data_IF_492495669977
#
_entry.id   IF_492495669977
#
_cell.length_a   1.000
_cell.length_b   1.000
_cell.length_c   1.000
_cell.angle_alpha   90.00
_cell.angle_beta   90.00
_cell.angle_gamma   90.00
#
_symmetry.space_group_name_H-M   'P 1'
#
loop_
_entity.id
_entity.type
_entity.pdbx_description
1 polymer ?
#
# COMPACT_ATOMS: atom_id res chain seq x y z
N UNK A 1 -8.47 5.13 -13.29
CA UNK A 1 -9.36 4.11 -12.56
C UNK A 1 -9.33 2.79 -12.99
N UNK A 2 -8.41 1.69 -12.61
CA UNK A 2 -7.97 0.48 -13.03
C UNK A 2 -9.22 -0.36 -13.19
N UNK A 3 -9.69 -1.17 -14.30
CA UNK A 3 -10.48 -2.00 -14.38
C UNK A 3 -9.86 -3.37 -13.65
N UNK A 4 -10.30 -4.43 -13.39
CA UNK A 4 -9.81 -6.09 -13.02
C UNK A 4 -8.66 -6.24 -13.47
N UNK A 5 -8.52 -6.19 -15.34
CA UNK A 5 -7.98 -6.80 -15.76
C UNK A 5 -6.50 -5.64 -16.25
N UNK A 6 -6.67 -4.51 -15.70
CA UNK A 6 -5.62 -3.89 -15.66
C UNK A 6 -4.95 -3.88 -14.12
N UNK A 7 -5.04 -4.59 -13.46
CA UNK A 7 -4.01 -5.13 -12.45
C UNK A 7 -2.91 -6.09 -13.08
N UNK A 8 -2.03 -5.88 -12.47
CA UNK A 8 -0.63 -6.34 -12.25
C UNK A 8 -0.06 -7.10 -11.23
N UNK A 9 -0.36 -6.33 -10.29
CA UNK A 9 -0.52 -6.92 -8.94
C UNK A 9 -1.20 -7.87 -8.56
N UNK A 10 -0.58 -8.69 -7.32
CA UNK A 10 -1.07 -10.30 -6.82
C UNK A 10 -1.48 -9.28 -5.18
N UNK A 11 -1.81 -10.32 -4.70
CA UNK A 11 -2.76 -10.72 -3.36
C UNK A 11 -1.28 -10.73 -2.73
N UNK A 12 -1.16 -9.95 -1.76
CA UNK A 12 -0.07 -10.51 -0.61
C UNK A 12 -0.53 -10.06 0.94
N UNK A 13 0.17 -10.53 1.64
CA UNK A 13 -0.21 -10.39 3.83
C UNK A 13 0.41 -11.22 4.16
N UNK A 14 -0.10 -11.46 5.42
CA UNK A 14 0.23 -12.69 6.32
C UNK A 14 1.45 -11.96 7.31
N UNK A 15 1.77 -9.78 7.42
CA UNK A 15 2.29 -9.66 8.32
C UNK A 15 2.28 -8.17 8.50
N UNK A 16 1.81 -7.52 9.57
CA UNK A 16 1.09 -6.28 9.83
C UNK A 16 1.72 -4.75 9.16
N UNK A 17 2.88 -5.31 8.43
CA UNK A 17 4.17 -4.45 7.99
C UNK A 17 4.53 -5.20 6.80
N UNK A 18 4.10 -4.21 5.31
CA UNK A 18 5.29 -4.74 4.36
C UNK A 18 5.53 -3.89 3.85
N UNK A 19 6.89 -3.92 3.07
CA UNK A 19 8.03 -2.82 2.37
C UNK A 19 8.70 -3.55 0.92
N UNK A 20 8.89 -2.71 0.30
CA UNK A 20 8.96 -2.70 -1.03
C UNK A 20 10.00 -1.03 -1.57
N UNK A 21 11.27 -2.16 -1.67
CA UNK A 21 12.34 -0.84 -2.58
C UNK A 21 12.44 -1.08 -4.07
N UNK A 22 13.09 0.63 -4.36
CA UNK A 22 13.02 0.16 -5.79
C UNK A 22 13.34 1.61 -5.97
N UNK A 23 14.42 1.35 -7.81
CA UNK A 23 15.21 2.57 -8.11
C UNK A 23 14.39 3.51 -9.36
N UNK A 24 14.43 4.57 -9.13
CA UNK A 24 14.03 5.22 -10.46
C UNK A 24 15.35 6.11 -11.13
N UNK A 25 15.48 5.91 -12.48
CA UNK A 25 16.70 7.02 -12.66
C UNK A 25 16.69 7.72 -13.86
N UNK A 26 14.65 8.05 -13.91
CA UNK A 26 14.57 9.29 -15.12
C UNK A 26 13.76 10.15 -13.86
N UNK A 27 13.28 10.96 -15.29
CA UNK A 27 12.36 12.00 -14.35
C UNK A 27 11.08 11.36 -14.29
N UNK A 28 10.57 11.86 -13.37
CA UNK A 28 8.96 11.53 -12.98
C UNK A 28 8.44 12.76 -13.19
N UNK A 29 7.39 12.45 -14.29
CA UNK A 29 6.39 13.32 -15.03
C UNK A 29 4.50 13.42 -14.20
N UNK A 30 4.30 11.75 -13.64
CA UNK A 30 2.91 11.41 -13.14
C UNK A 30 2.85 10.49 -12.62
N UNK A 31 2.71 10.57 -11.40
CA UNK A 31 2.70 9.11 -10.30
C UNK A 31 1.33 8.84 -9.80
N UNK A 32 1.14 7.82 -9.68
CA UNK A 32 -0.35 6.80 -9.34
C UNK A 32 0.05 5.85 -8.40
N UNK A 33 -0.65 5.82 -7.12
CA UNK A 33 -0.53 4.64 -6.45
C UNK A 33 -2.95 4.15 -6.14
N UNK A 34 -2.26 3.34 -6.70
CA UNK A 34 -3.63 2.62 -6.66
C UNK A 34 -3.33 1.07 -5.18
N UNK A 35 -4.52 1.29 -4.58
CA UNK A 35 -4.16 0.32 -3.17
C UNK A 35 -5.85 -0.05 -2.78
N UNK A 36 -5.56 -1.65 -2.26
CA UNK A 36 -6.92 -2.44 -1.59
C UNK A 36 -5.96 -3.06 -0.45
N UNK A 37 -6.29 -2.75 0.57
CA UNK A 37 -6.85 -3.58 1.43
C UNK A 37 -7.76 -4.31 2.06
N UNK A 38 -7.50 -5.83 2.20
CA UNK A 38 -9.13 -6.09 3.06
C UNK A 38 -8.45 -6.62 4.15
N UNK A 39 -9.36 -5.33 4.63
CA UNK A 39 -9.21 -5.34 6.08
C UNK A 39 -8.68 -3.80 6.37
N UNK A 40 -7.50 -2.61 7.03
CA UNK A 40 -7.00 -1.61 6.58
C UNK A 40 -5.86 -1.07 6.16
N UNK A 41 -5.50 -0.04 5.76
CA UNK A 41 -4.33 0.05 5.46
C UNK A 41 -4.15 1.44 5.80
N UNK A 42 -2.00 1.32 6.10
CA UNK A 42 -1.74 2.79 5.84
C UNK A 42 -0.53 2.61 5.21
N UNK A 43 -1.05 3.85 3.74
CA UNK A 43 0.36 3.84 2.57
C UNK A 43 1.43 4.84 2.80
N UNK A 44 2.73 4.14 3.77
CA UNK A 44 3.99 5.65 3.33
C UNK A 44 4.52 5.18 2.11
N UNK A 45 4.86 6.60 1.62
CA UNK A 45 6.13 6.46 0.65
C UNK A 45 7.08 7.42 1.23
N UNK A 46 8.73 6.74 0.98
CA UNK A 46 9.84 7.92 1.70
C UNK A 46 9.73 8.29 3.18
N UNK A 47 8.86 7.16 3.87
CA UNK A 47 8.75 7.95 5.13
C UNK A 47 7.20 8.46 5.38
N UNK A 48 6.90 8.90 4.70
CA UNK A 48 5.77 10.24 4.21
C UNK A 48 4.70 9.36 4.15
N UNK A 49 3.49 9.94 5.24
CA UNK A 49 2.24 9.28 4.83
C UNK A 49 1.50 9.64 3.62
N UNK A 50 0.90 8.70 2.59
CA UNK A 50 -0.18 9.38 1.44
C UNK A 50 -1.58 8.83 1.91
N UNK A 51 -2.06 10.06 1.32
CA UNK A 51 -3.56 10.64 1.70
C UNK A 51 -3.82 11.20 2.91
N UNK A 52 -4.75 11.61 3.75
CA UNK A 52 -5.27 12.11 5.17
C UNK A 52 -6.32 11.24 5.52
N UNK A 53 -6.69 10.16 4.70
CA UNK A 53 -7.80 9.53 4.97
C UNK A 53 -7.30 8.66 6.32
N UNK A 54 -7.93 7.80 7.12
CA UNK A 54 -7.43 6.60 8.48
C UNK A 54 -9.11 5.79 8.41
N UNK A 55 -8.32 4.48 8.30
CA UNK A 55 -9.41 3.23 8.33
C UNK A 55 -9.78 2.76 6.82
N UNK A 56 -9.12 3.45 5.50
CA UNK A 56 -9.20 3.12 4.23
C UNK A 56 -9.03 1.60 4.22
N UNK A 57 -9.60 0.68 3.01
CA UNK A 57 -10.06 2.12 1.83
C UNK A 57 -12.03 1.67 2.32
N UNK A 58 -12.48 1.93 3.71
CA UNK A 58 -13.53 1.54 3.91
C UNK A 58 -14.07 0.36 3.89
N UNK A 59 -15.73 0.34 4.64
CA UNK A 59 -16.18 -1.58 5.04
C UNK A 59 -17.42 -1.55 3.40
N UNK A 60 -16.86 -2.62 3.17
CA UNK A 60 -18.10 -3.35 2.28
C UNK A 60 -18.13 -4.68 2.28
N UNK A 61 -18.84 -5.76 1.45
CA UNK A 61 -19.21 -6.81 1.29
C UNK A 61 -18.44 -7.02 0.78
N UNK A 62 -17.08 -7.40 1.09
CA UNK A 62 -16.03 -7.77 0.87
C UNK A 62 -15.18 -8.58 -0.48
N UNK A 63 -16.13 -9.60 -0.39
CA UNK A 63 -16.32 -10.85 -1.03
C UNK A 63 -16.98 -10.87 -2.40
N UNK A 64 -17.47 -9.79 -2.50
CA UNK A 64 -18.37 -9.33 -3.59
C UNK A 64 -17.85 -7.85 -4.28
N UNK A 65 -17.23 -6.83 -3.49
CA UNK A 65 -16.98 -5.67 -4.22
C UNK A 65 -16.09 -5.32 -3.47
N UNK A 66 -14.32 -5.18 -3.44
CA UNK A 66 -13.49 -4.43 -2.63
C UNK A 66 -13.59 -3.43 -3.44
N UNK A 67 -13.15 -2.12 -2.71
CA UNK A 67 -12.96 -1.06 -2.97
C UNK A 67 -11.48 -0.65 -3.06
N UNK A 68 -10.72 0.41 -3.93
CA UNK A 68 -9.49 0.56 -3.61
C UNK A 68 -9.30 2.01 -3.80
N UNK A 69 -8.33 2.94 -2.88
CA UNK A 69 -7.90 4.13 -2.95
C UNK A 69 -7.08 4.61 -4.63
N UNK A 70 -7.26 5.49 -4.82
CA UNK A 70 -5.90 6.19 -5.62
C UNK A 70 -5.94 7.23 -5.40
N UNK A 71 -4.33 7.91 -5.08
CA UNK A 71 -3.30 8.59 -4.63
C UNK A 71 -2.76 9.10 -5.65
N UNK A 72 -2.34 10.59 -6.33
CA UNK A 72 -1.40 10.98 -6.54
C UNK A 72 -0.19 11.22 -6.00
N UNK A 73 0.95 10.44 -6.28
CA UNK A 73 2.16 10.07 -5.60
C UNK A 73 3.28 11.06 -6.21
N UNK A 74 3.14 11.90 -7.10
CA UNK A 74 3.93 12.57 -8.09
C UNK A 74 5.09 12.93 -7.04
N UNK A 75 4.76 13.87 -6.34
CA UNK A 75 5.51 14.53 -4.96
C UNK A 75 6.36 14.15 -4.41
N UNK A 76 6.39 12.70 -4.42
CA UNK A 76 6.68 11.49 -3.06
C UNK A 76 7.80 11.03 -3.33
N UNK A 77 8.13 11.01 -5.00
CA UNK A 77 9.10 9.63 -5.45
C UNK A 77 10.41 10.78 -5.62
N UNK A 78 11.37 10.06 -5.48
CA UNK A 78 12.81 10.69 -5.54
C UNK A 78 13.17 9.94 -6.75
N UNK A 79 14.42 10.76 -7.64
CA UNK A 79 15.34 10.26 -8.63
C UNK A 79 16.58 9.48 -7.66
N UNK A 80 16.52 8.44 -7.80
CA UNK A 80 17.57 7.05 -7.28
C UNK A 80 16.45 6.21 -6.32
N UNK A 81 16.89 6.04 -5.43
CA UNK A 81 16.30 4.75 -4.28
C UNK A 81 14.70 5.38 -3.48
N UNK A 82 14.07 4.69 -3.93
CA UNK A 82 12.83 4.86 -2.96
C UNK A 82 12.64 3.67 -2.19
N UNK A 83 11.79 4.19 -1.43
CA UNK A 83 10.71 2.89 -0.30
C UNK A 83 9.40 3.27 -0.02
N UNK A 84 8.55 1.93 -0.58
CA UNK A 84 7.08 1.87 -0.49
C UNK A 84 7.04 0.88 0.86
N UNK A 85 5.91 1.79 1.80
CA UNK A 85 5.61 0.64 2.85
C UNK A 85 4.18 0.81 3.15
N UNK A 86 3.46 -0.33 3.64
CA UNK A 86 1.93 -0.47 3.85
C UNK A 86 1.86 -1.01 5.26
N UNK A 87 1.40 -0.18 6.35
CA UNK A 87 0.53 -1.09 7.46
C UNK A 87 -0.34 -1.49 7.55
N UNK A 88 -0.91 -2.83 7.71
CA UNK A 88 -2.00 -3.20 7.55
C UNK A 88 -3.21 -3.96 9.08
N UNK A 89 -4.02 -3.44 8.80
CA UNK A 89 -4.90 -3.75 10.03
C UNK A 89 -5.79 -4.84 9.31
N UNK A 90 -6.22 -5.68 10.11
CA UNK A 90 -7.56 -6.55 10.00
C UNK A 90 -8.63 -6.42 9.94
N UNK A 91 -8.86 -4.95 10.58
CA UNK A 91 -10.30 -4.33 10.25
C UNK A 91 -11.78 -5.18 10.08
N UNK A 92 -12.57 -5.07 9.67
CA UNK A 92 -13.75 -5.78 9.67
C UNK A 92 -13.67 -6.90 9.20
N UNK A 93 -12.59 -6.97 7.96
CA UNK A 93 -12.68 -8.41 7.45
C UNK A 93 -12.08 -9.25 7.99
N UNK A 94 -11.41 -9.06 9.19
CA UNK A 94 -10.00 -10.19 9.89
C UNK A 94 -9.02 -10.86 9.59
N UNK A 95 -8.67 -10.52 7.75
CA UNK A 95 -7.25 -10.95 7.20
C UNK A 95 -6.62 -9.45 6.74
N UNK A 96 -5.02 -9.56 6.73
CA UNK A 96 -4.15 -9.30 6.68
C UNK A 96 -3.94 -8.69 4.93
N UNK A 97 -4.63 -8.71 3.78
CA UNK A 97 -4.32 -8.22 2.45
C UNK A 97 -3.95 -7.44 1.99
N UNK A 98 -3.38 -7.32 1.07
CA UNK A 98 -3.19 -6.23 0.06
C UNK A 98 -2.74 -6.50 -1.14
N UNK A 99 -3.49 -5.50 -2.48
CA UNK A 99 -2.87 -5.54 -3.45
C UNK A 99 -2.59 -4.03 -4.18
N UNK A 100 -1.89 -3.70 -4.49
CA UNK A 100 -1.26 -2.36 -4.95
C UNK A 100 -0.21 -2.41 -6.11
N UNK A 101 -0.49 -1.41 -6.75
CA UNK A 101 0.10 -1.16 -8.56
C UNK A 101 0.37 0.94 -8.39
N UNK A 102 1.71 0.93 -7.95
CA UNK A 102 2.07 2.24 -8.79
C UNK A 102 2.37 2.15 -10.13
N UNK A 103 1.66 3.32 -10.71
CA UNK A 103 1.96 3.51 -12.32
C UNK A 103 2.63 5.32 -12.49
N UNK A 104 3.90 5.23 -13.14
CA UNK A 104 4.80 6.03 -13.06
C UNK A 104 5.09 6.70 -14.71
N UNK A 105 4.90 7.43 -14.84
CA UNK A 105 5.19 8.17 -16.25
C UNK A 105 6.16 8.93 -16.00
N UNK A 106 7.58 8.54 -16.76
CA UNK A 106 8.54 9.05 -16.61
C UNK A 106 9.06 10.01 -17.78
N UNK A 107 10.03 10.83 -18.14
CA UNK A 107 10.19 11.29 -19.56
C UNK A 107 10.65 10.33 -20.49
N UNK A 108 10.34 10.92 -21.41
CA UNK A 108 10.99 10.27 -22.47
C UNK A 108 9.20 9.30 -22.97
N UNK A 109 7.92 9.01 -22.28
CA UNK A 109 6.54 8.74 -22.83
C UNK A 109 6.46 7.14 -22.07
N UNK A 110 7.74 6.74 -21.38
CA UNK A 110 7.53 5.31 -20.23
C UNK A 110 7.04 5.32 -19.31
N UNK A 111 6.10 4.37 -19.34
CA UNK A 111 5.96 3.95 -17.75
C UNK A 111 6.51 2.72 -17.17
N UNK A 112 6.91 3.17 -15.68
CA UNK A 112 7.05 1.69 -14.51
C UNK A 112 6.00 1.45 -14.10
N UNK A 113 6.04 0.56 -13.71
CA UNK A 113 4.97 -0.40 -12.46
C UNK A 113 5.44 -0.49 -11.41
N UNK A 114 5.08 -0.65 -10.30
CA UNK A 114 5.25 -1.17 -9.10
C UNK A 114 4.58 -1.81 -8.55
N UNK A 115 4.40 -2.80 -7.94
CA UNK A 115 3.63 -4.03 -8.16
C UNK A 115 3.55 -4.86 -6.41
N UNK A 116 2.45 -5.01 -6.11
CA UNK A 116 2.24 -5.86 -5.05
C UNK A 116 2.62 -7.48 -5.58
N UNK A 117 3.60 -8.53 -4.82
CA UNK A 117 4.65 -9.63 -5.65
C UNK A 117 5.29 -10.14 -4.36
N UNK A 118 5.51 -11.56 -4.91
CA UNK A 118 6.38 -12.07 -3.72
C UNK A 118 7.74 -11.34 -3.41
N UNK A 119 8.25 -10.53 -3.69
CA UNK A 119 9.35 -9.53 -3.60
C UNK A 119 9.60 -8.83 -2.70
N UNK A 120 8.00 -8.34 -2.05
CA UNK A 120 7.93 -7.89 -0.67
C UNK A 120 8.75 -8.24 0.38
N UNK A 121 8.89 -7.50 1.20
CA UNK A 121 9.26 -8.08 2.57
C UNK A 121 7.96 -7.38 3.46
N UNK A 122 8.11 -8.18 4.28
CA UNK A 122 6.93 -8.42 5.54
C UNK A 122 7.78 -8.35 7.10
N UNK A 123 6.80 -8.21 7.63
CA UNK A 123 7.35 -8.38 9.22
C UNK A 123 6.12 -7.52 9.93
N UNK A 124 6.11 -8.32 11.54
CA UNK A 124 5.33 -7.62 12.59
C UNK A 124 5.84 -6.64 13.29
N UNK A 125 5.60 -5.06 12.85
CA UNK A 125 5.71 -4.58 13.89
C UNK A 125 4.99 -4.11 15.04
N UNK A 126 5.11 -2.49 15.73
CA UNK A 126 4.85 -2.70 17.16
C UNK A 126 3.04 -2.62 16.97
N UNK A 127 2.66 -2.73 16.08
CA UNK A 127 0.69 -2.95 16.65
C UNK A 127 1.36 -4.62 16.79
N UNK A 128 0.73 -4.77 18.07
CA UNK A 128 0.41 -6.28 18.59
C UNK A 128 -0.22 -7.16 18.15
N UNK A 129 -1.70 -6.25 18.73
CA UNK A 129 -3.06 -6.53 18.08
C UNK A 129 -3.52 -5.54 17.99
N UNK A 130 -4.49 -5.57 16.89
CA UNK A 130 -5.52 -4.49 16.46
C UNK A 130 -7.34 -5.46 16.41
N UNK A 131 -7.78 -4.61 16.58
CA UNK A 131 -9.69 -5.09 16.83
C UNK A 131 -10.44 -4.06 16.80
N UNK A 132 -11.36 -3.98 15.83
CA UNK A 132 -12.63 -3.08 16.06
C UNK A 132 -12.86 -3.47 16.78
N UNK A 133 -13.39 -4.37 17.69
CA UNK A 133 -14.32 -4.01 18.97
C UNK A 133 -13.35 -3.87 20.03
N UNK A 134 -12.55 -4.43 20.31
CA UNK A 134 -11.32 -4.36 21.27
C UNK A 134 -9.88 -3.67 21.39
N UNK A 135 -10.36 -2.89 21.24
CA UNK A 135 -9.20 -1.81 20.53
C UNK A 135 -7.64 -2.22 19.54
N UNK A 136 -6.34 -1.32 20.42
CA UNK A 136 -5.10 -1.53 19.36
C UNK A 136 -4.25 -1.91 20.89
N UNK A 137 -3.36 -3.04 20.77
CA UNK A 137 -2.06 -3.08 21.77
C UNK A 137 -0.86 -2.42 20.83
N UNK A 138 -0.19 -1.46 21.56
CA UNK A 138 1.57 -1.12 20.52
C UNK A 138 2.28 -1.11 21.67
N UNK A 139 3.66 -1.99 20.70
CA UNK A 139 4.54 -1.83 21.53
C UNK A 139 5.74 -1.05 21.24
N UNK A 140 5.74 0.25 21.33
CA UNK A 140 6.84 1.52 21.30
C UNK A 140 8.11 0.72 20.80
N UNK A 141 8.74 -0.34 21.60
CA UNK A 141 10.06 -0.99 21.70
C UNK A 141 10.37 -2.04 20.18
N UNK A 142 9.18 -2.35 19.65
CA UNK A 142 9.34 -2.20 18.30
C UNK A 142 9.33 -1.73 17.37
N UNK A 143 9.55 -0.73 17.14
CA UNK A 143 9.72 0.07 16.08
C UNK A 143 11.34 -0.23 15.49
#
# INVERSE_FOLDING_TARGET
>A
MLLEKDWEGEWIGGFNQLRKEFTLDKTVIRARAYICGLGYYELRLNGQKIGKNVLDPGWTVMNVRALYSTYDITDYLLNGENAIGVMLGKGWFGSRSLILQLLIEVDGGETISVVSDQTWKGQEGPIITDSIFNGEIYDARLE
#
